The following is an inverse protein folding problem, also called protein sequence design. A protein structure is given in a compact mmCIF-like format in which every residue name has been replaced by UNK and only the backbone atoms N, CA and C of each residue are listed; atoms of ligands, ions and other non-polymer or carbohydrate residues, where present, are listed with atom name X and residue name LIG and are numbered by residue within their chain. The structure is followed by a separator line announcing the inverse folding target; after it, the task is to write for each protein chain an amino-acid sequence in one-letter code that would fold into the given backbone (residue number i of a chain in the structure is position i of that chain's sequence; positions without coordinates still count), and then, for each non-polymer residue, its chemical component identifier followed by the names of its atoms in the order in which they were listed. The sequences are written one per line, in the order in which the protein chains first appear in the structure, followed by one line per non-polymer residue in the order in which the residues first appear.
data_IF_856135313923
#
_entry.id   IF_856135313923
#
_cell.length_a   1.000
_cell.length_b   1.000
_cell.length_c   1.000
_cell.angle_alpha   90.00
_cell.angle_beta   90.00
_cell.angle_gamma   90.00
#
_symmetry.space_group_name_H-M   'P 1'
#
loop_
_entity.id
_entity.type
_entity.pdbx_description
1 polymer ?
#
# COMPACT_ATOMS: atom_id res chain seq x y z
N UNK A 1 8.20 -74.60 -29.98
CA UNK A 1 10.22 -74.53 -29.70
C UNK A 1 9.30 -72.72 -29.42
N UNK A 2 9.73 -72.79 -28.01
CA UNK A 2 9.22 -71.15 -26.91
C UNK A 2 9.84 -70.31 -27.45
N UNK A 3 9.24 -69.06 -26.95
CA UNK A 3 9.71 -67.30 -27.01
C UNK A 3 10.11 -66.73 -28.21
N UNK A 4 9.73 -65.38 -28.36
CA UNK A 4 9.40 -64.27 -27.15
C UNK A 4 8.88 -62.77 -27.49
N UNK A 5 8.12 -62.02 -26.84
CA UNK A 5 7.92 -60.89 -26.20
C UNK A 5 7.92 -60.15 -27.59
N UNK A 6 6.64 -59.44 -27.91
CA UNK A 6 6.62 -57.54 -27.39
C UNK A 6 5.86 -57.10 -27.20
N UNK A 7 4.72 -57.26 -26.10
CA UNK A 7 3.45 -56.29 -25.91
C UNK A 7 4.38 -54.94 -26.12
N UNK A 8 4.08 -53.79 -26.97
CA UNK A 8 4.03 -52.54 -27.26
C UNK A 8 3.12 -52.16 -26.37
N UNK A 9 2.50 -51.68 -25.14
CA UNK A 9 2.25 -50.36 -24.69
C UNK A 9 2.45 -48.97 -25.45
N UNK A 10 1.63 -48.28 -26.47
CA UNK A 10 1.07 -47.45 -26.43
C UNK A 10 1.48 -46.59 -25.70
N UNK A 11 2.25 -46.64 -24.68
CA UNK A 11 1.85 -45.10 -23.44
C UNK A 11 1.81 -43.87 -24.72
N UNK A 12 0.99 -43.19 -24.89
CA UNK A 12 0.59 -42.18 -25.16
C UNK A 12 0.70 -41.36 -23.67
N UNK A 13 1.76 -40.52 -23.39
CA UNK A 13 1.90 -39.48 -21.88
C UNK A 13 1.30 -38.30 -22.45
N UNK A 14 -0.51 -38.29 -21.86
CA UNK A 14 -0.68 -36.68 -21.96
C UNK A 14 0.32 -35.65 -21.11
N UNK A 15 1.01 -35.14 -21.71
CA UNK A 15 1.66 -33.97 -20.74
C UNK A 15 0.75 -32.93 -20.42
N UNK A 16 -0.22 -32.86 -19.45
CA UNK A 16 -1.04 -31.86 -18.63
C UNK A 16 0.09 -30.95 -18.47
N UNK A 17 0.27 -29.66 -19.37
CA UNK A 17 0.63 -28.72 -19.27
C UNK A 17 0.18 -27.93 -17.89
N UNK A 18 0.03 -28.19 -16.88
CA UNK A 18 -0.55 -27.65 -15.93
C UNK A 18 0.18 -26.33 -16.23
N UNK A 19 -1.05 -25.29 -16.34
CA UNK A 19 -1.53 -23.67 -16.30
C UNK A 19 -0.91 -23.37 -14.57
N UNK A 20 0.56 -23.54 -14.82
CA UNK A 20 1.37 -22.90 -13.24
C UNK A 20 0.56 -21.50 -13.49
N UNK A 21 -0.20 -21.10 -13.25
CA UNK A 21 -0.40 -19.70 -12.39
C UNK A 21 0.79 -19.07 -11.81
N UNK A 22 1.65 -18.75 -12.62
CA UNK A 22 3.00 -18.38 -11.73
C UNK A 22 2.94 -17.61 -10.55
N UNK A 23 3.60 -18.37 -9.74
CA UNK A 23 3.58 -17.68 -7.62
C UNK A 23 4.59 -16.68 -8.62
N UNK A 24 3.68 -15.45 -8.54
CA UNK A 24 5.16 -14.34 -8.66
C UNK A 24 5.10 -13.55 -7.68
N UNK A 25 6.24 -13.86 -7.09
CA UNK A 25 7.19 -13.19 -5.84
C UNK A 25 6.93 -12.10 -5.91
N UNK A 26 6.79 -11.53 -4.61
CA UNK A 26 6.15 -10.24 -4.04
C UNK A 26 6.71 -9.98 -2.94
N UNK A 27 7.17 -8.42 -2.82
CA UNK A 27 7.72 -8.08 -1.57
C UNK A 27 6.95 -7.31 -0.99
N UNK A 28 6.09 -8.03 0.18
CA UNK A 28 5.29 -7.05 1.16
C UNK A 28 5.51 -6.19 2.25
N UNK A 29 4.47 -5.06 2.00
CA UNK A 29 5.43 -3.79 2.95
C UNK A 29 3.97 -3.72 4.28
N UNK A 30 4.18 -4.21 5.43
CA UNK A 30 3.32 -3.69 6.22
C UNK A 30 3.98 -2.16 7.43
N UNK A 31 3.25 -1.14 7.10
CA UNK A 31 3.48 -0.07 7.86
C UNK A 31 2.50 0.11 8.79
N UNK A 32 2.27 1.26 9.84
CA UNK A 32 1.91 1.44 10.95
C UNK A 32 2.13 2.69 11.39
N UNK A 33 1.03 3.62 12.19
CA UNK A 33 1.11 5.02 12.83
C UNK A 33 0.01 4.63 14.01
N UNK A 34 0.57 4.75 15.07
CA UNK A 34 -0.25 4.81 16.17
C UNK A 34 -0.22 5.99 17.23
N UNK A 35 -0.54 7.46 16.44
CA UNK A 35 0.47 8.93 17.28
C UNK A 35 -0.77 9.47 17.73
N UNK A 36 -0.48 10.92 18.37
CA UNK A 36 -1.78 11.55 18.88
C UNK A 36 -2.66 12.22 17.77
N UNK A 37 -2.47 12.17 16.56
CA UNK A 37 -2.99 12.78 15.28
C UNK A 37 -3.71 11.47 14.45
N UNK A 38 -3.62 10.48 14.13
CA UNK A 38 -4.31 9.56 13.38
C UNK A 38 -3.36 7.83 13.83
N UNK A 39 -4.53 7.24 13.44
CA UNK A 39 -3.79 5.59 13.38
C UNK A 39 -3.80 5.62 11.86
N UNK A 40 -2.71 4.75 11.66
CA UNK A 40 -2.39 4.35 10.11
C UNK A 40 -2.18 3.05 10.00
N UNK A 41 -2.95 2.25 9.34
CA UNK A 41 -2.09 0.77 8.83
C UNK A 41 -2.34 0.64 6.86
N UNK A 42 -1.03 0.17 6.83
CA UNK A 42 -1.24 0.33 5.61
C UNK A 42 -0.04 -0.77 4.85
N UNK A 43 -0.79 -2.36 3.54
CA UNK A 43 0.20 -3.30 3.50
C UNK A 43 -0.02 -2.79 1.91
N UNK A 44 1.27 -2.81 1.11
CA UNK A 44 1.53 -2.96 -0.30
C UNK A 44 2.74 -3.55 -0.50
N UNK A 45 2.15 -4.21 -2.11
CA UNK A 45 2.88 -5.58 -2.04
C UNK A 45 3.19 -5.07 -3.22
N UNK A 46 4.64 -5.29 -3.62
CA UNK A 46 5.55 -5.20 -5.26
C UNK A 46 5.67 -6.30 -5.72
N UNK A 47 5.51 -6.60 -6.66
CA UNK A 47 5.46 -7.47 -7.54
C UNK A 47 7.06 -7.84 -7.89
N UNK A 48 7.78 -8.62 -8.32
CA UNK A 48 9.42 -8.90 -8.63
C UNK A 48 9.03 -9.03 -10.48
N UNK A 49 10.19 -7.43 -10.83
CA UNK A 49 10.03 -7.41 -12.16
C UNK A 49 10.78 -6.07 -12.38
N UNK A 50 10.59 -5.23 -13.56
CA UNK A 50 11.25 -4.05 -14.06
C UNK A 50 10.70 -3.46 -13.33
N UNK A 51 11.20 -2.45 -12.58
CA UNK A 51 11.20 -1.35 -11.70
C UNK A 51 10.05 -1.42 -10.27
N UNK A 52 9.94 -2.60 -10.37
CA UNK A 52 9.14 -2.79 -9.32
C UNK A 52 7.73 -2.60 -8.92
N UNK A 53 6.94 -2.87 -9.73
CA UNK A 53 5.50 -2.63 -10.01
C UNK A 53 4.75 -2.66 -8.71
N UNK A 54 3.99 -2.13 -8.27
CA UNK A 54 2.85 -2.20 -7.05
C UNK A 54 1.91 -3.09 -8.00
N UNK A 55 2.08 -3.83 -7.09
CA UNK A 55 0.70 -5.26 -7.03
C UNK A 55 -0.69 -4.62 -6.07
N UNK A 56 -0.51 -4.78 -5.04
CA UNK A 56 -1.33 -4.22 -4.27
C UNK A 56 -1.46 -2.94 -2.99
N UNK A 57 -2.37 -1.97 -2.73
CA UNK A 57 -2.37 -1.65 -1.91
C UNK A 57 -3.72 -1.89 -0.91
N UNK A 58 -3.54 -2.03 0.10
CA UNK A 58 -5.13 -1.76 1.28
C UNK A 58 -4.26 -0.98 2.07
N UNK A 59 -4.91 -0.06 2.75
CA UNK A 59 -4.61 0.91 3.82
C UNK A 59 -5.75 1.47 4.31
N UNK A 60 -5.92 2.02 5.79
CA UNK A 60 -6.64 2.84 6.44
C UNK A 60 -6.13 3.81 7.37
N UNK A 61 -6.45 4.96 6.97
CA UNK A 61 -6.62 5.91 8.02
C UNK A 61 -7.15 6.22 8.69
N UNK A 62 -7.52 6.75 10.12
CA UNK A 62 -8.77 7.19 11.22
C UNK A 62 -7.61 8.38 11.66
N UNK A 63 -8.49 9.34 11.24
CA UNK A 63 -7.96 10.94 12.09
C UNK A 63 -8.65 10.76 13.58
N UNK A 64 -8.00 10.93 14.42
CA UNK A 64 -8.44 11.17 15.75
C UNK A 64 -8.76 12.81 15.80
N UNK A 65 -10.05 13.02 17.01
CA UNK A 65 -10.33 14.37 17.20
C UNK A 65 -10.09 14.80 17.49
N UNK A 66 -10.20 16.26 17.59
CA UNK A 66 -9.21 17.33 18.33
C UNK A 66 -8.06 18.01 17.20
N UNK A 67 -7.84 17.10 16.26
CA UNK A 67 -7.08 17.90 15.52
C UNK A 67 -6.99 18.67 14.44
N UNK A 68 -7.01 20.57 15.01
CA UNK A 68 -7.54 21.43 14.68
C UNK A 68 -7.55 22.80 15.94
N UNK A 69 -7.27 23.67 14.67
CA UNK A 69 -6.89 24.99 16.16
C UNK A 69 -8.36 25.56 16.94
N UNK A 70 -8.41 26.13 18.05
CA UNK A 70 -9.64 26.15 18.85
C UNK A 70 -10.02 26.98 18.30
N UNK A 71 -11.47 27.19 17.80
CA UNK A 71 -12.27 27.84 17.10
C UNK A 71 -12.48 28.17 15.37
N UNK A 72 -11.10 26.58 14.68
CA UNK A 72 -11.23 26.59 13.87
C UNK A 72 -12.39 25.33 13.01
N UNK A 73 -13.34 25.14 12.35
CA UNK A 73 -13.99 24.01 12.02
C UNK A 73 -13.21 22.94 11.08
N UNK A 74 -12.01 22.57 11.61
CA UNK A 74 -11.20 22.31 11.07
C UNK A 74 -10.90 20.79 11.25
N UNK A 75 -12.17 20.19 11.93
CA UNK A 75 -12.76 19.13 12.38
C UNK A 75 -12.50 17.69 11.57
N UNK A 76 -11.33 17.12 11.23
CA UNK A 76 -10.96 16.07 10.47
C UNK A 76 -11.37 15.29 11.22
N UNK A 77 -12.41 14.10 10.59
CA UNK A 77 -13.20 13.13 11.51
C UNK A 77 -13.32 12.37 10.71
N UNK A 78 -13.32 10.62 11.31
CA UNK A 78 -13.81 9.41 10.45
C UNK A 78 -12.52 8.81 9.94
N UNK A 79 -12.74 7.48 8.81
CA UNK A 79 -12.18 6.43 8.33
C UNK A 79 -11.78 6.93 6.52
N UNK A 80 -10.67 6.65 6.44
CA UNK A 80 -10.47 6.61 4.60
C UNK A 80 -9.49 5.38 4.07
N UNK A 81 -10.40 4.46 3.59
CA UNK A 81 -9.59 3.68 3.43
C UNK A 81 -8.73 4.11 1.78
N UNK A 82 -7.57 3.28 1.87
CA UNK A 82 -6.64 3.77 0.68
C UNK A 82 -6.75 2.55 -0.42
N UNK A 83 -6.75 2.67 -1.25
CA UNK A 83 -7.03 1.22 -2.27
C UNK A 83 -6.16 1.62 -3.38
N UNK A 84 -5.94 0.57 -4.28
CA UNK A 84 -5.20 0.72 -5.89
C UNK A 84 -5.23 1.87 -6.55
N UNK A 85 -6.86 2.50 -6.63
CA UNK A 85 -7.16 3.35 -7.46
C UNK A 85 -6.87 5.09 -7.18
N UNK A 86 -6.41 5.04 -5.67
CA UNK A 86 -5.74 6.69 -4.82
C UNK A 86 -4.64 6.42 -5.15
N UNK A 87 -3.64 5.67 -5.80
CA UNK A 87 -2.11 5.88 -6.35
C UNK A 87 -1.95 6.77 -6.98
N UNK A 88 -1.00 8.09 -6.35
CA UNK A 88 -0.77 9.07 -7.74
C UNK A 88 0.90 8.64 -8.01
N UNK A 89 1.66 7.93 -7.18
CA UNK A 89 2.95 7.04 -7.05
C UNK A 89 3.19 6.45 -6.20
N UNK A 90 3.87 5.27 -6.37
CA UNK A 90 4.03 4.17 -6.40
C UNK A 90 5.76 3.79 -6.78
N UNK A 91 7.01 4.08 -5.59
CA UNK A 91 8.45 3.18 -5.76
C UNK A 91 8.93 2.35 -4.63
N UNK A 92 9.57 1.86 -5.20
CA UNK A 92 10.15 0.68 -4.74
C UNK A 92 11.49 0.60 -5.54
N UNK A 93 13.01 0.62 -4.54
CA UNK A 93 14.18 0.89 -4.65
C UNK A 93 14.65 -0.26 -3.68
N UNK A 94 16.00 -0.87 -4.24
CA UNK A 94 16.69 -2.09 -3.07
C UNK A 94 16.62 -1.82 -1.51
N UNK A 95 16.29 -0.39 -1.05
CA UNK A 95 17.05 -0.05 0.12
C UNK A 95 15.48 0.85 0.53
N UNK A 96 14.14 0.99 -0.40
CA UNK A 96 13.75 2.10 0.47
C UNK A 96 12.27 2.26 -0.07
N UNK A 97 10.92 2.68 0.35
CA UNK A 97 9.82 2.56 -0.62
C UNK A 97 9.36 3.58 -0.59
N UNK A 98 8.01 4.22 -1.41
CA UNK A 98 7.71 5.49 -1.84
C UNK A 98 6.18 5.47 -2.46
N UNK A 99 5.06 5.86 -1.18
CA UNK A 99 3.75 5.68 -1.33
C UNK A 99 3.05 6.69 -1.63
N UNK A 100 2.54 7.23 -2.57
CA UNK A 100 1.63 8.03 -2.44
C UNK A 100 0.44 8.40 -3.01
N UNK A 101 -0.67 8.53 -1.98
CA UNK A 101 -2.36 8.29 -2.27
C UNK A 101 -3.26 9.49 -1.86
N UNK A 102 -4.11 9.80 -3.15
CA UNK A 102 -4.82 11.06 -2.99
C UNK A 102 -6.08 10.34 -2.91
N UNK A 103 -7.41 9.90 -1.94
CA UNK A 103 -8.67 9.48 -1.76
C UNK A 103 -9.44 10.60 -1.47
N UNK A 104 -10.52 10.47 -1.55
CA UNK A 104 -12.23 10.87 -1.34
C UNK A 104 -12.36 10.76 0.35
N UNK A 105 -13.24 12.03 1.22
CA UNK A 105 -13.43 11.34 2.50
C UNK A 105 -14.73 12.61 2.68
N UNK A 106 -15.72 11.55 3.68
CA UNK A 106 -16.67 12.58 3.73
C UNK A 106 -18.34 12.73 2.84
N UNK A 107 -19.11 12.89 3.57
CA UNK A 107 -20.83 12.90 2.96
C UNK A 107 -20.75 13.86 1.38
N UNK A 108 -21.73 13.80 1.04
CA UNK A 108 -22.02 14.71 -0.21
C UNK A 108 -22.52 15.62 0.21
N UNK A 109 -21.65 17.11 0.09
CA UNK A 109 -21.94 18.67 0.38
C UNK A 109 -20.47 18.84 1.20
N UNK A 110 -19.91 17.68 1.73
CA UNK A 110 -18.54 18.18 2.71
C UNK A 110 -17.13 16.76 2.36
N UNK A 111 -17.45 17.01 1.20
CA UNK A 111 -16.58 15.93 0.31
C UNK A 111 -14.58 16.84 0.92
N UNK A 112 -13.86 15.76 1.22
CA UNK A 112 -12.79 16.10 1.26
C UNK A 112 -11.36 15.43 0.75
N UNK A 113 -11.20 15.75 0.09
CA UNK A 113 -9.38 15.15 -0.41
C UNK A 113 -8.42 15.19 0.68
N UNK A 114 -8.14 14.06 1.04
CA UNK A 114 -6.65 13.02 1.31
C UNK A 114 -5.33 12.90 0.56
N UNK A 115 -4.68 13.48 0.70
CA UNK A 115 -3.24 13.42 -0.15
C UNK A 115 -2.38 12.70 1.28
N UNK A 116 -1.78 11.62 0.86
CA UNK A 116 -0.98 11.46 2.15
C UNK A 116 0.48 10.94 1.13
N UNK A 117 1.58 10.85 2.11
CA UNK A 117 2.64 10.62 1.62
C UNK A 117 3.76 9.69 2.57
N UNK A 118 3.86 8.38 2.27
CA UNK A 118 5.01 7.89 3.00
C UNK A 118 6.31 7.71 2.12
N UNK A 119 7.58 7.65 3.01
CA UNK A 119 8.53 7.12 2.99
C UNK A 119 8.87 6.43 3.75
N UNK A 120 9.57 5.33 3.76
CA UNK A 120 10.86 4.35 4.70
C UNK A 120 11.65 3.90 4.02
N UNK A 121 12.64 3.54 4.63
CA UNK A 121 13.70 3.14 4.40
C UNK A 121 14.14 2.15 5.20
N UNK A 122 15.22 0.79 5.26
CA UNK A 122 15.42 -0.10 5.63
C UNK A 122 16.27 0.29 6.72
N UNK A 123 16.32 -0.15 7.70
CA UNK A 123 17.28 0.32 8.98
C UNK A 123 18.19 -1.05 9.45
N UNK A 124 19.61 -0.02 9.27
CA UNK A 124 20.37 -0.83 9.51
C UNK A 124 20.90 -1.95 8.28
N UNK A 125 21.16 -3.35 8.78
CA UNK A 125 21.65 -4.54 8.20
C UNK A 125 20.04 -5.58 8.01
N UNK A 126 18.58 -4.69 8.78
CA UNK A 126 17.66 -5.98 8.88
C UNK A 126 16.80 -5.69 7.25
N UNK A 127 16.95 -6.25 6.65
CA UNK A 127 16.21 -6.21 5.40
C UNK A 127 14.45 -6.25 5.48
N UNK A 128 14.25 -6.52 6.68
CA UNK A 128 12.92 -6.70 6.98
C UNK A 128 12.03 -5.65 7.78
N UNK A 129 13.50 -4.98 8.38
CA UNK A 129 12.83 -3.53 9.30
C UNK A 129 13.19 -2.20 8.20
N UNK A 130 11.85 -1.54 8.43
CA UNK A 130 11.81 0.14 7.81
C UNK A 130 11.40 0.66 8.85
N UNK A 131 11.81 1.93 8.25
CA UNK A 131 11.60 3.61 9.34
C UNK A 131 11.16 4.38 8.45
N UNK A 132 10.70 5.34 8.88
CA UNK A 132 10.46 6.57 7.96
C UNK A 132 9.55 7.55 8.17
N UNK A 133 8.63 8.41 7.70
CA UNK A 133 7.72 9.59 7.64
C UNK A 133 6.76 9.01 6.91
N UNK A 134 5.78 9.85 7.54
CA UNK A 134 4.47 10.17 6.89
C UNK A 134 4.38 11.65 6.85
N UNK A 135 3.38 12.13 5.79
CA UNK A 135 2.87 13.47 5.35
C UNK A 135 1.18 12.92 5.05
N UNK A 136 0.50 13.96 5.63
CA UNK A 136 -1.12 13.85 5.29
C UNK A 136 -1.58 15.43 5.29
N UNK A 137 -2.25 15.55 4.19
CA UNK A 137 -2.91 17.00 3.62
C UNK A 137 -4.08 16.25 3.53
N UNK A 138 -5.36 17.41 4.49
CA UNK A 138 -6.48 17.30 4.15
C UNK A 138 -7.01 18.41 3.86
N UNK A 139 -8.23 18.44 2.81
CA UNK A 139 -8.81 19.62 1.81
C UNK A 139 -9.85 19.56 1.50
N UNK A 140 -11.06 20.88 1.74
CA UNK A 140 -12.29 20.60 1.24
C UNK A 140 -12.05 19.94 -0.65
N UNK A 141 -12.69 19.30 -0.82
CA UNK A 141 -13.38 19.23 -2.32
C UNK A 141 -13.48 20.42 -3.29
N UNK A 142 -12.88 20.93 -4.39
CA UNK A 142 -12.72 22.03 -5.00
C UNK A 142 -12.87 23.22 -4.36
N UNK A 143 -11.81 23.67 -3.22
CA UNK A 143 -11.10 24.15 -2.75
C UNK A 143 -9.84 24.05 -3.00
N UNK A 144 -8.89 25.25 -2.93
CA UNK A 144 -7.43 24.97 -3.40
C UNK A 144 -6.81 25.93 -2.92
N UNK A 145 -7.40 26.83 -2.15
CA UNK A 145 -6.82 27.70 -1.07
C UNK A 145 -6.03 26.53 0.33
N UNK A 146 -4.34 27.05 0.15
CA UNK A 146 -4.07 26.38 1.03
C UNK A 146 -4.51 26.81 2.50
N UNK A 147 -5.22 27.53 2.96
CA UNK A 147 -5.47 28.27 4.13
C UNK A 147 -6.03 27.63 5.01
N UNK A 148 -7.59 26.25 3.79
CA UNK A 148 -8.52 25.49 4.46
C UNK A 148 -8.23 24.18 4.16
N UNK A 149 -6.20 23.82 4.05
CA UNK A 149 -5.93 22.67 4.26
C UNK A 149 -5.38 22.70 6.04
N UNK A 150 -5.32 21.22 5.90
CA UNK A 150 -4.80 20.73 7.63
C UNK A 150 -3.60 19.61 7.20
N UNK A 151 -2.56 19.84 7.64
CA UNK A 151 -1.42 19.00 7.14
C UNK A 151 -0.56 18.58 8.79
N UNK A 152 -0.51 17.22 8.55
CA UNK A 152 -0.14 16.68 9.35
C UNK A 152 1.03 15.84 8.84
N UNK A 153 2.15 15.66 9.82
CA UNK A 153 3.47 14.94 9.68
C UNK A 153 4.09 13.66 10.48
N UNK A 154 4.36 12.57 10.31
CA UNK A 154 4.90 11.60 11.60
C UNK A 154 5.71 10.62 11.40
N UNK A 155 6.31 10.05 12.53
CA UNK A 155 7.30 8.87 12.43
C UNK A 155 6.05 7.79 11.55
N UNK A 156 7.05 6.81 11.07
CA UNK A 156 6.00 5.76 10.86
C UNK A 156 7.05 4.10 11.09
N UNK A 157 6.82 3.15 11.16
CA UNK A 157 7.48 2.22 11.21
C UNK A 157 6.75 1.30 10.45
N UNK A 158 7.45 0.15 9.29
CA UNK A 158 6.86 -0.76 8.47
C UNK A 158 8.03 -1.98 8.52
N UNK A 159 7.36 -3.54 8.09
CA UNK A 159 8.32 -5.03 8.10
C UNK A 159 7.99 -5.05 6.58
N UNK A 160 8.96 -5.62 6.10
CA UNK A 160 8.73 -6.62 5.10
C UNK A 160 8.38 -7.60 5.42
N UNK A 161 8.05 -8.87 4.49
CA UNK A 161 7.37 -10.44 4.49
C UNK A 161 7.32 -10.53 2.92
#
# INVERSE_FOLDING_TARGET
MINRFALILTETMMILAGLTVGAEAMDRYYCAVDDAKLKLSIEAAFKEGAGWPLGSLRGVVVFKPGQGAPGEDKTVSGAVRLAMTDIALSKREDRSIQLRTSSLSGDVGKIMVVDMLLNASMQGSDINRFAGTYAVTVRPQGKTNPATSVQWDGALTCRRF
#
